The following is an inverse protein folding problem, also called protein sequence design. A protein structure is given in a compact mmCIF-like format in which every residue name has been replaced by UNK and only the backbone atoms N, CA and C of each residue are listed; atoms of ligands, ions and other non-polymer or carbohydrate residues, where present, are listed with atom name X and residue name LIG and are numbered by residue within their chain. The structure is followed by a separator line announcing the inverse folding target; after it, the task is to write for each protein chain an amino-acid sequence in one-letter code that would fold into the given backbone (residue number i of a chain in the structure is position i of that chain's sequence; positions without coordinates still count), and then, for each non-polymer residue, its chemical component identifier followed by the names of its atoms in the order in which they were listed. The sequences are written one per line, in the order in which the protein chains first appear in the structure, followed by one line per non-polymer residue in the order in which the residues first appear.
data_IF_615455693028
#
_entry.id   IF_615455693028
#
_cell.length_a   1.000
_cell.length_b   1.000
_cell.length_c   1.000
_cell.angle_alpha   90.00
_cell.angle_beta   90.00
_cell.angle_gamma   90.00
#
_symmetry.space_group_name_H-M   'P 1'
#
loop_
_entity.id
_entity.type
_entity.pdbx_description
1 polymer ?
#
# COMPACT_ATOMS: atom_id res chain seq x y z
N UNK A 1 12.31 12.64 -5.39
CA UNK A 1 11.90 11.53 -4.75
C UNK A 1 13.94 11.21 -3.76
N UNK A 2 14.95 11.38 -4.29
CA UNK A 2 16.04 11.01 -3.78
C UNK A 2 15.97 12.23 -2.48
N UNK A 3 16.02 13.32 -2.77
CA UNK A 3 16.04 14.06 -1.14
C UNK A 3 15.05 13.70 0.01
N UNK A 4 14.05 12.92 -0.73
CA UNK A 4 12.90 12.83 0.45
C UNK A 4 13.36 11.76 0.68
N UNK A 5 14.01 10.48 0.07
CA UNK A 5 14.77 9.12 1.22
C UNK A 5 16.02 9.55 2.05
N UNK A 6 16.56 11.06 1.45
CA UNK A 6 17.83 11.37 2.00
C UNK A 6 17.46 12.02 3.64
N UNK A 7 16.20 13.02 3.31
CA UNK A 7 15.21 13.61 4.67
C UNK A 7 15.36 12.35 5.47
N UNK A 8 14.54 10.95 4.95
CA UNK A 8 14.30 10.35 5.95
C UNK A 8 15.22 9.58 6.61
N UNK A 9 16.20 9.30 5.97
CA UNK A 9 17.57 9.01 6.51
C UNK A 9 18.23 9.83 7.73
N UNK A 10 18.23 11.47 7.28
CA UNK A 10 18.57 12.35 8.50
C UNK A 10 17.94 12.47 9.49
N UNK A 11 16.60 12.32 9.47
CA UNK A 11 15.57 12.33 10.42
C UNK A 11 15.53 11.44 10.83
N UNK A 12 16.03 9.89 11.10
CA UNK A 12 15.88 9.15 11.22
C UNK A 12 17.06 8.77 12.76
N UNK A 13 18.19 9.15 11.81
CA UNK A 13 19.39 9.29 12.62
C UNK A 13 19.54 10.25 13.50
N UNK A 14 18.69 11.39 13.71
CA UNK A 14 18.28 12.39 14.28
C UNK A 14 17.68 12.39 15.50
N UNK A 15 16.18 11.78 15.10
CA UNK A 15 15.41 11.57 16.57
C UNK A 15 16.30 10.13 17.23
N UNK A 16 16.69 9.19 16.96
CA UNK A 16 17.80 8.26 17.33
C UNK A 16 18.58 8.91 18.27
N UNK A 17 19.41 10.18 17.67
CA UNK A 17 20.49 10.44 18.46
C UNK A 17 20.14 11.68 19.81
N UNK A 18 18.58 12.23 19.72
CA UNK A 18 17.92 12.80 20.73
C UNK A 18 16.98 12.12 21.65
N UNK A 19 16.54 10.95 20.73
CA UNK A 19 15.83 10.24 22.37
C UNK A 19 16.44 9.91 23.49
N UNK A 20 15.15 10.25 24.44
CA UNK A 20 15.32 9.56 25.53
C UNK A 20 14.88 8.00 25.04
N UNK A 21 15.91 6.60 25.43
CA UNK A 21 15.69 5.38 25.33
C UNK A 21 15.27 5.05 23.97
N UNK A 22 16.07 5.58 22.78
CA UNK A 22 16.06 5.41 21.46
C UNK A 22 15.52 4.11 21.03
N UNK A 23 15.94 2.37 22.10
CA UNK A 23 15.21 1.90 21.34
C UNK A 23 13.70 1.72 21.64
N UNK A 24 12.89 2.10 22.29
CA UNK A 24 11.62 2.39 22.82
C UNK A 24 11.23 3.45 21.40
N UNK A 25 11.58 3.82 20.96
CA UNK A 25 10.68 4.72 19.39
C UNK A 25 11.37 3.80 18.13
N UNK A 26 10.05 2.95 17.26
CA UNK A 26 10.48 2.88 16.19
C UNK A 26 9.98 3.94 15.34
N UNK A 27 10.94 3.80 14.02
CA UNK A 27 10.63 4.48 12.94
C UNK A 27 10.70 3.69 11.94
N UNK A 28 9.91 4.05 10.91
CA UNK A 28 9.56 3.19 9.60
C UNK A 28 9.04 4.22 8.52
N UNK A 29 9.52 4.00 7.27
CA UNK A 29 9.01 5.08 6.13
C UNK A 29 7.38 4.04 5.72
N UNK A 30 6.98 4.91 5.23
CA UNK A 30 5.31 3.84 4.47
C UNK A 30 5.69 4.07 3.04
N UNK A 31 5.54 3.15 2.78
CA UNK A 31 5.60 2.89 1.40
C UNK A 31 4.00 2.63 0.43
N UNK A 32 3.53 3.11 -0.30
CA UNK A 32 2.39 2.86 -1.55
C UNK A 32 3.01 1.69 -2.30
N UNK A 33 2.89 0.55 -2.20
CA UNK A 33 3.34 -0.38 -3.49
C UNK A 33 2.37 -0.74 -4.07
N UNK A 34 2.75 0.15 -5.43
CA UNK A 34 1.79 0.29 -6.82
C UNK A 34 2.10 -1.09 -7.75
N UNK A 35 1.09 -2.20 -7.68
CA UNK A 35 1.09 -3.34 -8.26
C UNK A 35 1.06 -2.94 -9.67
N UNK A 36 1.82 -3.21 -10.69
CA UNK A 36 1.81 -2.97 -12.20
C UNK A 36 2.04 -4.56 -13.02
N UNK A 37 0.68 -4.52 -13.22
CA UNK A 37 0.74 -6.03 -14.08
C UNK A 37 0.81 -5.94 -15.27
N UNK A 38 0.86 -6.87 -16.07
CA UNK A 38 0.98 -6.64 -17.99
C UNK A 38 -0.70 -6.77 -18.29
N UNK A 39 -1.14 -5.68 -19.03
CA UNK A 39 -2.50 -6.15 -19.90
C UNK A 39 -2.50 -7.34 -20.70
N UNK A 40 -1.78 -7.70 -21.29
CA UNK A 40 -1.61 -8.95 -21.52
C UNK A 40 -0.48 -9.73 -21.25
N UNK A 41 -0.69 -10.56 -20.47
CA UNK A 41 0.52 -11.65 -19.85
C UNK A 41 1.35 -12.38 -20.54
N UNK A 42 0.59 -12.47 -21.73
CA UNK A 42 1.69 -13.39 -22.72
C UNK A 42 2.44 -12.19 -23.78
N UNK A 43 2.02 -10.86 -23.84
CA UNK A 43 2.79 -10.27 -24.62
C UNK A 43 4.01 -9.53 -23.99
N UNK A 44 4.95 -9.54 -24.79
CA UNK A 44 6.41 -9.40 -23.86
C UNK A 44 7.15 -7.91 -23.39
N UNK A 45 5.85 -7.27 -24.81
CA UNK A 45 6.26 -5.65 -25.15
C UNK A 45 5.39 -5.37 -23.14
N UNK A 46 3.86 -5.94 -22.98
CA UNK A 46 3.51 -5.55 -21.79
C UNK A 46 4.18 -5.60 -20.18
N UNK A 47 4.71 -6.99 -20.82
CA UNK A 47 5.13 -7.49 -19.08
C UNK A 47 6.96 -6.59 -19.10
N UNK A 48 7.70 -5.92 -20.20
CA UNK A 48 8.33 -5.43 -19.87
C UNK A 48 8.23 -4.13 -19.63
N UNK A 49 7.70 -3.30 -20.20
CA UNK A 49 7.02 -2.40 -19.95
C UNK A 49 6.00 -2.38 -18.19
N UNK A 50 5.60 -3.02 -17.97
CA UNK A 50 5.12 -3.65 -16.22
C UNK A 50 6.51 -3.58 -15.35
N UNK A 51 7.13 -4.23 -16.17
CA UNK A 51 8.59 -4.61 -14.99
C UNK A 51 9.76 -3.27 -15.11
N UNK A 52 9.49 -2.38 -16.08
CA UNK A 52 10.29 -0.64 -15.62
C UNK A 52 8.97 0.05 -15.12
N UNK A 53 8.14 -0.18 -15.27
CA UNK A 53 7.38 0.74 -14.28
C UNK A 53 7.03 0.69 -12.65
N UNK A 54 7.28 -1.01 -12.46
CA UNK A 54 7.22 -1.26 -11.18
C UNK A 54 9.28 -1.37 -10.68
N UNK A 55 9.66 -1.44 -11.26
CA UNK A 55 11.06 -0.71 -11.27
C UNK A 55 11.44 0.95 -10.25
N UNK A 56 10.92 1.18 -11.31
CA UNK A 56 10.39 3.12 -11.09
C UNK A 56 9.78 3.40 -9.95
N UNK A 57 8.71 2.70 -9.61
CA UNK A 57 7.77 3.00 -8.69
C UNK A 57 7.91 2.56 -7.39
N UNK A 58 8.17 1.31 -7.13
CA UNK A 58 8.59 0.27 -6.26
C UNK A 58 10.37 0.00 -5.96
N UNK A 59 10.70 -0.89 -6.62
CA UNK A 59 12.05 -1.57 -6.63
C UNK A 59 13.08 -0.25 -6.33
N UNK A 60 13.70 0.96 -6.86
CA UNK A 60 14.16 2.18 -6.81
C UNK A 60 14.65 1.98 -5.19
N UNK A 61 13.27 2.17 -4.85
CA UNK A 61 12.73 2.62 -3.37
C UNK A 61 13.11 1.62 -2.32
N UNK A 62 13.20 0.51 -2.80
CA UNK A 62 13.29 -1.00 -1.97
C UNK A 62 14.44 -1.26 -2.01
N UNK A 63 15.53 -1.00 -3.32
CA UNK A 63 16.61 -0.61 -3.22
C UNK A 63 17.36 0.17 -2.51
N UNK A 64 17.07 1.08 -2.51
CA UNK A 64 17.59 2.11 -1.85
C UNK A 64 17.44 2.02 0.03
N UNK A 65 16.46 1.23 0.49
CA UNK A 65 16.44 0.59 2.07
C UNK A 65 17.17 -0.87 1.95
N UNK A 66 17.50 -1.56 1.00
CA UNK A 66 18.06 -3.19 0.89
C UNK A 66 19.83 -2.88 0.77
N UNK A 67 20.60 -1.80 0.15
CA UNK A 67 21.55 -2.16 -0.30
C UNK A 67 22.23 -0.10 -0.19
N UNK A 68 21.19 0.54 -0.20
CA UNK A 68 21.70 1.81 0.02
C UNK A 68 21.87 2.78 -1.27
N UNK A 69 21.34 1.82 -2.21
CA UNK A 69 21.29 2.18 -4.13
C UNK A 69 20.31 2.51 -4.62
N UNK A 70 20.18 3.92 -4.65
CA UNK A 70 19.18 4.24 -5.24
C UNK A 70 19.15 4.06 -6.65
N UNK A 71 18.43 3.67 -7.56
CA UNK A 71 19.10 3.76 -9.23
C UNK A 71 18.02 4.08 -9.88
N UNK A 72 17.56 5.47 -10.39
CA UNK A 72 16.53 5.71 -11.19
C UNK A 72 16.90 6.06 -12.70
N UNK A 73 16.67 5.32 -13.40
CA UNK A 73 16.96 4.43 -14.85
C UNK A 73 15.77 4.09 -15.83
N UNK A 74 15.54 5.82 -16.82
CA UNK A 74 14.57 5.50 -17.95
C UNK A 74 15.69 5.45 -19.31
N UNK A 75 15.22 4.33 -19.86
CA UNK A 75 15.90 3.94 -21.24
C UNK A 75 16.08 5.63 -21.88
N UNK A 76 17.14 6.21 -22.36
CA UNK A 76 17.26 7.16 -23.18
C UNK A 76 17.34 8.52 -23.09
N UNK A 77 16.88 8.78 -21.49
CA UNK A 77 16.32 10.21 -20.93
C UNK A 77 16.93 10.27 -19.92
N UNK A 78 16.66 9.30 -18.62
CA UNK A 78 17.51 9.82 -17.19
C UNK A 78 18.04 8.73 -16.79
N UNK A 79 19.32 8.82 -16.03
CA UNK A 79 20.47 7.96 -15.43
C UNK A 79 20.57 8.91 -14.34
N UNK A 80 20.06 8.65 -12.90
CA UNK A 80 20.72 9.12 -11.43
C UNK A 80 20.84 7.92 -10.76
N UNK A 81 21.84 7.98 -10.15
CA UNK A 81 22.18 6.67 -9.19
C UNK A 81 22.76 8.11 -7.60
N UNK A 82 22.26 7.52 -6.75
CA UNK A 82 22.44 8.27 -5.71
C UNK A 82 22.89 6.91 -4.05
N UNK A 83 23.58 7.20 -3.66
CA UNK A 83 24.18 5.92 -2.20
C UNK A 83 24.06 6.93 -1.22
N UNK A 84 23.59 5.82 -0.38
CA UNK A 84 23.77 6.64 0.91
C UNK A 84 23.60 5.14 1.76
N UNK A 85 25.33 4.61 3.07
CA UNK A 85 25.30 3.51 2.96
C UNK A 85 24.87 3.21 4.85
N UNK A 86 24.04 3.92 4.95
CA UNK A 86 23.05 4.35 6.14
C UNK A 86 21.51 3.56 5.94
N UNK A 87 20.93 4.26 4.86
CA UNK A 87 19.64 3.52 4.20
C UNK A 87 19.27 2.29 4.94
N UNK A 88 20.30 1.11 4.36
CA UNK A 88 19.59 -0.34 5.06
C UNK A 88 19.32 -0.10 6.49
N UNK A 89 19.71 0.45 7.41
CA UNK A 89 19.72 0.21 8.80
C UNK A 89 18.73 2.08 9.62
N UNK A 90 17.89 2.33 8.70
CA UNK A 90 16.97 3.51 9.18
C UNK A 90 15.47 3.48 8.97
N UNK A 91 15.51 2.03 9.07
CA UNK A 91 13.82 1.53 9.70
C UNK A 91 13.83 0.25 10.72
N UNK A 92 12.93 0.43 11.54
CA UNK A 92 12.83 -0.39 12.77
C UNK A 92 11.71 -1.25 11.72
N UNK A 93 10.93 -0.05 10.91
CA UNK A 93 9.47 -1.06 10.59
C UNK A 93 9.56 -0.56 9.02
N UNK A 94 8.52 -1.38 8.21
CA UNK A 94 8.04 -0.81 6.59
C UNK A 94 7.10 -0.56 6.78
N UNK A 95 6.11 0.37 6.64
CA UNK A 95 4.38 0.86 6.38
C UNK A 95 4.32 0.71 4.78
N UNK A 96 2.85 -0.41 4.70
CA UNK A 96 3.00 -0.43 3.49
C UNK A 96 1.13 0.35 3.54
N UNK A 97 1.49 1.01 2.58
CA UNK A 97 0.47 1.32 1.98
C UNK A 97 -0.26 0.53 0.40
N UNK A 98 -1.62 -0.09 0.25
CA UNK A 98 -2.20 -0.62 -0.54
C UNK A 98 -3.48 -0.38 -1.26
N UNK A 99 -4.07 -0.31 -2.65
CA UNK A 99 -5.34 -0.22 -2.67
C UNK A 99 -5.81 -0.93 -3.97
N UNK A 100 -4.87 -1.19 -5.25
CA UNK A 100 -5.02 -1.72 -6.24
C UNK A 100 -4.09 -1.94 -6.84
N UNK A 101 -4.70 -3.17 -8.10
CA UNK A 101 -3.23 -3.29 -9.43
C UNK A 101 -3.76 -1.83 -10.26
N UNK A 102 -2.26 -1.74 -11.35
CA UNK A 102 -2.39 -1.15 -12.13
C UNK A 102 -2.05 -1.70 -13.68
N UNK A 103 -3.06 -2.38 -14.60
CA UNK A 103 -2.74 -2.63 -16.39
C UNK A 103 -1.99 -2.13 -16.70
N UNK A 104 -0.97 -2.32 -17.02
CA UNK A 104 0.11 -1.72 -18.32
C UNK A 104 0.06 -2.72 -19.53
N UNK A 105 -0.54 -1.50 -20.97
CA UNK A 105 -0.32 -1.68 -22.18
C UNK A 105 0.63 -1.20 -23.11
N UNK A 106 1.58 -1.91 -23.44
CA UNK A 106 2.33 -0.94 -24.25
C UNK A 106 1.90 -0.09 -25.36
N UNK A 107 2.21 0.94 -25.46
CA UNK A 107 1.57 2.02 -26.48
C UNK A 107 2.27 2.58 -27.47
N UNK A 108 2.42 2.43 -28.73
CA UNK A 108 3.64 3.76 -29.23
C UNK A 108 3.25 4.72 -29.56
N UNK A 109 2.16 4.45 -29.69
CA UNK A 109 1.42 6.26 -30.23
C UNK A 109 0.60 6.72 -29.03
N UNK A 110 0.81 6.72 -27.61
CA UNK A 110 1.32 6.97 -26.22
C UNK A 110 2.42 8.25 -26.25
N UNK A 111 2.75 9.39 -25.76
CA UNK A 111 4.12 10.03 -25.44
C UNK A 111 4.84 9.11 -24.18
N UNK A 112 4.18 8.53 -23.51
CA UNK A 112 4.64 7.48 -22.19
C UNK A 112 5.13 6.37 -23.31
N UNK A 113 4.69 5.70 -24.33
CA UNK A 113 4.89 4.57 -24.96
C UNK A 113 4.34 3.02 -24.33
N UNK A 114 3.09 3.82 -23.47
CA UNK A 114 2.21 3.02 -22.60
C UNK A 114 1.14 3.93 -22.34
N UNK A 115 0.23 2.88 -21.31
CA UNK A 115 -0.93 3.17 -21.17
C UNK A 115 -1.35 2.58 -19.65
N UNK A 116 -2.27 3.29 -18.71
CA UNK A 116 -2.39 2.59 -17.28
C UNK A 116 -4.14 1.97 -17.44
N UNK A 117 -4.18 1.20 -17.41
CA UNK A 117 -5.76 0.96 -17.36
C UNK A 117 -6.45 -0.25 -16.15
N UNK A 118 -7.26 0.22 -15.18
CA UNK A 118 -7.84 -0.18 -14.30
C UNK A 118 -8.52 -1.66 -13.82
N UNK A 119 -9.00 -2.05 -15.27
CA UNK A 119 -9.51 -3.02 -15.15
C UNK A 119 -9.62 -3.80 -16.67
N UNK A 120 -9.44 -5.56 -16.90
CA UNK A 120 -9.30 -5.83 -17.92
C UNK A 120 -10.02 -5.99 -19.25
N UNK A 121 -11.72 -5.84 -18.88
CA UNK A 121 -12.37 -5.53 -19.55
C UNK A 121 -13.10 -4.39 -19.19
N UNK A 122 -14.27 -3.93 -20.23
CA UNK A 122 -15.41 -3.24 -19.90
C UNK A 122 -16.50 -4.34 -19.78
N UNK A 123 -16.34 -5.99 -19.47
CA UNK A 123 -17.68 -6.58 -19.15
C UNK A 123 -17.87 -6.16 -18.15
N UNK A 124 -17.46 -5.55 -17.28
CA UNK A 124 -17.73 -5.31 -15.58
C UNK A 124 -17.30 -6.48 -14.84
N UNK A 125 -16.29 -7.15 -15.55
CA UNK A 125 -15.71 -8.72 -14.30
C UNK A 125 -15.09 -8.65 -13.42
N UNK A 126 -14.59 -7.15 -13.17
CA UNK A 126 -14.17 -6.23 -12.08
C UNK A 126 -14.83 -5.42 -11.47
N UNK A 127 -14.81 -6.13 -9.98
CA UNK A 127 -16.09 -5.43 -9.32
C UNK A 127 -14.92 -4.15 -8.79
N UNK A 128 -15.11 -3.03 -9.06
CA UNK A 128 -15.04 -1.08 -8.81
C UNK A 128 -15.24 -0.58 -7.52
N UNK A 129 -14.37 0.06 -7.11
CA UNK A 129 -14.73 1.08 -6.29
C UNK A 129 -15.29 2.22 -6.63
N UNK A 130 -15.61 3.29 -5.86
CA UNK A 130 -15.80 4.44 -6.69
C UNK A 130 -14.96 5.96 -6.69
N UNK A 131 -13.59 4.66 -6.65
CA UNK A 131 -12.43 5.30 -7.46
C UNK A 131 -12.08 4.33 -8.66
N UNK A 132 -11.27 4.82 -9.29
CA UNK A 132 -11.11 3.83 -10.48
C UNK A 132 -9.86 2.79 -10.14
N UNK A 133 -10.30 2.05 -9.14
CA UNK A 133 -9.62 0.82 -8.58
C UNK A 133 -10.31 0.02 -8.39
N UNK A 134 -9.57 -1.80 -9.00
CA UNK A 134 -10.16 -2.67 -8.84
C UNK A 134 -9.79 -2.77 -7.46
N UNK A 135 -11.16 -3.73 -6.86
CA UNK A 135 -10.76 -4.68 -5.85
C UNK A 135 -10.24 -6.00 -5.81
N UNK A 136 -8.68 -5.78 -5.59
CA UNK A 136 -8.16 -6.55 -5.84
C UNK A 136 -7.10 -7.19 -4.62
N UNK A 137 -7.58 -8.05 -3.87
CA UNK A 137 -7.09 -8.56 -2.35
C UNK A 137 -5.82 -9.23 -2.44
N UNK A 138 -5.71 -10.28 -3.73
CA UNK A 138 -4.21 -10.77 -3.56
C UNK A 138 -3.24 -9.89 -4.34
N UNK A 139 -3.16 -8.59 -5.25
CA UNK A 139 -1.73 -7.78 -5.10
C UNK A 139 -1.33 -7.41 -3.04
N UNK A 140 -2.51 -7.22 -2.28
CA UNK A 140 -2.13 -7.18 -1.21
C UNK A 140 -1.21 -8.47 -0.18
N UNK A 141 -1.71 -9.49 -0.44
CA UNK A 141 -0.79 -10.34 -0.47
C UNK A 141 0.65 -10.52 -1.44
N UNK A 142 0.70 -10.24 -2.54
CA UNK A 142 1.50 -10.25 -2.98
C UNK A 142 2.52 -8.91 -2.61
N UNK A 143 1.75 -7.66 -2.49
CA UNK A 143 3.05 -6.82 -1.85
C UNK A 143 3.65 -7.41 -0.29
N UNK A 144 2.60 -7.91 0.58
CA UNK A 144 3.40 -8.12 1.73
C UNK A 144 4.73 -9.13 1.50
N UNK A 145 4.39 -9.98 0.45
CA UNK A 145 5.40 -11.12 0.15
C UNK A 145 6.45 -10.69 -0.29
N UNK A 146 6.31 -9.76 -0.83
CA UNK A 146 7.58 -8.63 -1.88
C UNK A 146 8.44 -7.51 -0.59
N UNK A 147 7.50 -7.36 0.13
CA UNK A 147 8.54 -6.77 1.21
C UNK A 147 8.82 -7.42 2.14
N UNK A 148 8.37 -9.01 2.40
CA UNK A 148 9.59 -9.77 2.85
C UNK A 148 10.41 -10.62 2.54
N UNK A 149 10.37 -10.26 0.97
CA UNK A 149 11.28 -11.31 0.58
C UNK A 149 12.58 -9.97 0.19
N UNK A 150 12.05 -8.28 0.13
CA UNK A 150 13.30 -7.58 -0.30
C UNK A 150 13.71 -6.68 1.11
N UNK A 151 12.97 -6.70 2.00
CA UNK A 151 13.33 -6.44 3.25
C UNK A 151 13.17 -7.21 4.60
N UNK A 152 13.39 -8.34 4.24
CA UNK A 152 13.29 -9.73 5.77
C UNK A 152 13.24 -9.03 6.86
N UNK A 153 14.13 -7.92 6.93
CA UNK A 153 14.49 -8.04 8.87
C UNK A 153 13.35 -6.95 8.91
N UNK A 154 12.50 -6.36 8.26
CA UNK A 154 12.00 -5.53 9.04
C UNK A 154 10.36 -6.02 8.97
N UNK A 155 9.68 -5.60 10.36
CA UNK A 155 8.51 -6.18 10.64
C UNK A 155 7.33 -5.44 9.63
N UNK A 156 6.25 -5.81 8.90
CA UNK A 156 5.30 -4.77 8.03
C UNK A 156 4.49 -4.03 8.83
N UNK A 157 3.84 -2.76 8.94
CA UNK A 157 2.41 -2.47 9.31
C UNK A 157 1.82 -2.23 8.51
N UNK A 158 0.41 -2.54 7.64
CA UNK A 158 -0.55 -2.11 6.93
C UNK A 158 -0.84 -0.88 7.60
N UNK A 159 -0.35 -0.21 6.74
CA UNK A 159 -0.43 1.53 7.35
C UNK A 159 -1.69 2.27 6.68
N UNK A 160 -1.93 1.97 5.63
CA UNK A 160 -3.12 2.44 5.02
C UNK A 160 -3.76 1.09 3.80
N UNK A 161 -5.11 0.60 3.90
CA UNK A 161 -6.24 0.33 2.95
C UNK A 161 -7.58 0.39 3.40
N UNK A 162 -8.10 0.74 2.31
CA UNK A 162 -9.33 1.35 1.96
C UNK A 162 -10.35 1.12 0.92
N UNK A 163 -11.17 1.85 0.73
CA UNK A 163 -12.39 1.66 -0.15
C UNK A 163 -13.04 2.82 -0.13
N UNK A 164 -13.08 3.81 -1.45
CA UNK A 164 -14.35 4.79 -1.69
C UNK A 164 -15.59 4.02 -1.97
N UNK A 165 -16.52 3.97 -1.28
CA UNK A 165 -17.50 3.49 -1.30
C UNK A 165 -18.40 4.36 -0.59
N UNK A 166 -18.95 5.40 -1.02
CA UNK A 166 -20.19 6.05 -0.91
C UNK A 166 -21.70 5.54 -0.41
N UNK A 167 -21.77 4.63 -1.37
CA UNK A 167 -23.23 3.68 -0.72
C UNK A 167 -23.05 2.71 0.29
N UNK A 168 -21.63 1.89 0.47
CA UNK A 168 -21.94 1.28 1.71
C UNK A 168 -21.63 -0.55 1.54
N UNK A 169 -21.96 -0.71 0.34
CA UNK A 169 -22.91 -1.92 -0.79
C UNK A 169 -21.39 -2.81 -0.65
N UNK A 170 -19.76 -2.44 -0.66
CA UNK A 170 -18.80 -3.18 -1.17
C UNK A 170 -18.08 -2.65 -0.07
N UNK A 171 -17.97 -2.26 0.78
CA UNK A 171 -16.73 -2.12 2.13
C UNK A 171 -17.44 -3.00 2.78
N UNK A 172 -18.03 -3.78 3.48
CA UNK A 172 -18.30 -5.41 3.75
C UNK A 172 -17.72 -6.29 3.39
N UNK A 173 -17.32 -6.66 2.10
CA UNK A 173 -16.63 -7.08 0.92
C UNK A 173 -15.57 -7.10 1.11
N UNK A 174 -14.86 -5.95 0.91
CA UNK A 174 -13.74 -5.32 0.84
C UNK A 174 -12.80 -6.09 2.21
N UNK A 175 -13.47 -5.08 3.47
CA UNK A 175 -12.47 -5.55 4.28
C UNK A 175 -12.62 -7.15 4.46
N UNK A 176 -13.81 -7.84 4.40
CA UNK A 176 -13.66 -9.67 4.24
C UNK A 176 -12.58 -10.15 3.23
N UNK A 177 -12.18 -9.78 2.23
CA UNK A 177 -10.97 -9.99 1.31
C UNK A 177 -9.99 -9.77 1.73
N UNK A 178 -9.87 -8.23 1.98
CA UNK A 178 -8.39 -7.88 2.00
C UNK A 178 -8.30 -8.22 3.55
N UNK A 179 -8.81 -8.29 4.86
CA UNK A 179 -8.56 -8.79 5.84
C UNK A 179 -7.84 -10.23 5.81
N UNK A 180 -8.85 -11.40 4.42
CA UNK A 180 -8.52 -12.57 4.77
C UNK A 180 -7.18 -12.89 3.86
N UNK A 181 -6.52 -11.76 2.83
CA UNK A 181 -5.28 -11.69 2.10
C UNK A 181 -4.32 -11.33 3.10
N UNK A 182 -4.40 -10.57 3.80
CA UNK A 182 -3.47 -10.44 5.01
C UNK A 182 -3.02 -11.79 6.36
N UNK A 183 -4.54 -12.54 6.46
CA UNK A 183 -4.36 -13.93 6.84
C UNK A 183 -3.70 -14.94 6.45
N UNK A 184 -3.27 -14.52 5.03
CA UNK A 184 -2.93 -15.74 4.12
C UNK A 184 -1.44 -15.18 3.85
N UNK A 185 -0.68 -14.26 3.77
CA UNK A 185 0.58 -13.40 3.95
C UNK A 185 0.94 -14.07 4.87
N UNK A 186 0.45 -13.38 6.83
CA UNK A 186 0.70 -14.51 7.70
C UNK A 186 1.32 -16.10 7.93
N UNK A 187 -0.17 -16.34 7.39
CA UNK A 187 0.27 -18.11 8.03
C UNK A 187 -0.01 -18.60 6.53
N UNK A 188 0.45 -18.65 5.61
CA UNK A 188 0.99 -19.59 4.36
C UNK A 188 2.28 -18.93 4.25
N UNK A 189 3.07 -17.42 3.87
CA UNK A 189 3.86 -16.73 3.52
C UNK A 189 5.07 -16.51 4.45
N UNK A 190 3.80 -16.51 5.91
CA UNK A 190 4.94 -16.15 7.04
C UNK A 190 5.53 -15.01 6.46
N UNK A 191 4.98 -13.98 6.51
CA UNK A 191 4.85 -12.51 7.03
C UNK A 191 4.75 -11.84 8.24
N UNK A 192 5.93 -11.07 9.01
CA UNK A 192 5.94 -10.72 10.06
C UNK A 192 5.32 -9.60 10.12
N UNK A 193 3.30 -9.15 9.90
CA UNK A 193 2.69 -8.40 9.88
C UNK A 193 2.06 -8.09 11.03
N UNK A 194 2.76 -7.05 12.27
CA UNK A 194 2.10 -6.16 13.30
C UNK A 194 1.21 -5.79 13.44
N UNK A 195 0.52 -5.07 12.50
CA UNK A 195 -0.44 -3.85 12.54
C UNK A 195 -0.98 -3.86 10.82
N UNK A 196 -2.82 -3.61 11.21
CA UNK A 196 -3.73 -2.80 10.20
C UNK A 196 -4.61 -1.76 10.40
N UNK A 197 -3.98 -0.59 9.60
CA UNK A 197 -4.85 0.31 9.76
C UNK A 197 -5.62 0.47 8.37
N UNK A 198 -6.82 0.30 8.47
CA UNK A 198 -7.87 1.42 7.64
C UNK A 198 -7.88 2.50 7.51
N UNK A 199 -7.40 2.67 6.12
CA UNK A 199 -7.88 3.95 5.33
C UNK A 199 -9.48 4.09 5.16
N UNK A 200 -10.02 5.44 5.75
CA UNK A 200 -9.93 6.27 6.97
C UNK A 200 -10.75 6.15 7.91
N UNK A 201 -10.59 6.33 9.22
CA UNK A 201 -11.73 6.16 10.57
C UNK A 201 -13.00 7.11 9.57
N UNK A 202 -12.65 8.11 9.52
CA UNK A 202 -13.49 9.03 8.61
C UNK A 202 -13.84 9.55 7.80
N UNK A 203 -14.75 9.80 7.07
CA UNK A 203 -14.68 10.91 5.67
C UNK A 203 -13.99 11.86 6.09
N UNK A 204 -13.39 12.23 4.80
CA UNK A 204 -12.20 13.19 4.73
C UNK A 204 -11.88 13.70 3.14
N UNK A 205 -11.11 14.72 3.54
CA UNK A 205 -10.83 15.81 1.97
C UNK A 205 -9.95 14.77 0.83
N UNK A 206 -10.24 14.09 0.15
CA UNK A 206 -9.51 13.19 -0.85
C UNK A 206 -8.87 14.16 -1.99
N UNK A 207 -7.99 14.86 -1.71
CA UNK A 207 -7.32 15.31 -2.41
C UNK A 207 -7.80 15.87 -3.48
N UNK A 208 -7.83 15.51 -4.77
CA UNK A 208 -8.31 16.19 -5.98
C UNK A 208 -9.76 16.00 -6.15
N UNK A 209 -9.77 14.68 -5.99
CA UNK A 209 -11.56 14.23 -5.26
C UNK A 209 -12.26 15.25 -4.43
N UNK A 210 -11.66 16.01 -4.10
CA UNK A 210 -12.39 17.01 -2.61
C UNK A 210 -13.26 16.11 -1.64
N UNK A 211 -14.26 16.10 -1.37
CA UNK A 211 -15.32 15.39 -0.41
C UNK A 211 -16.00 14.37 -1.12
N UNK A 212 -15.91 14.33 -2.23
CA UNK A 212 -16.92 13.18 -3.13
C UNK A 212 -16.46 11.74 -3.20
N UNK A 213 -15.45 11.13 -2.71
CA UNK A 213 -14.99 9.61 -2.45
C UNK A 213 -15.04 9.73 -0.48
N UNK A 214 -15.54 8.65 -0.51
CA UNK A 214 -16.43 8.19 1.00
C UNK A 214 -15.37 6.95 1.45
N UNK A 215 -13.81 6.95 2.25
CA UNK A 215 -13.25 5.87 2.27
C UNK A 215 -13.77 6.00 3.93
N UNK A 216 -14.39 6.64 4.36
CA UNK A 216 -14.17 6.62 6.17
C UNK A 216 -14.80 5.10 6.63
N UNK A 217 -14.47 4.77 7.44
CA UNK A 217 -15.42 4.02 8.62
C UNK A 217 -16.79 4.43 9.24
N UNK A 218 -16.76 5.90 9.59
CA UNK A 218 -17.70 6.48 9.75
C UNK A 218 -18.36 7.32 8.54
N UNK A 219 -19.35 7.64 8.13
CA UNK A 219 -19.69 8.50 7.76
C UNK A 219 -19.89 10.12 8.44
N UNK A 220 -19.17 11.04 7.79
CA UNK A 220 -19.56 12.57 8.25
C UNK A 220 -20.45 13.21 7.43
N UNK A 221 -21.23 14.08 7.93
CA UNK A 221 -22.08 15.24 7.84
C UNK A 221 -21.41 16.23 7.75
N UNK A 222 -20.94 16.96 6.85
CA UNK A 222 -20.23 18.07 6.42
C UNK A 222 -20.48 19.31 7.15
N UNK A 223 -22.41 19.36 7.25
CA UNK A 223 -22.84 20.93 7.71
C UNK A 223 -23.41 20.60 9.42
N UNK A 224 -23.43 19.58 9.68
CA UNK A 224 -24.02 19.23 11.04
C UNK A 224 -22.04 18.68 11.90
N UNK A 225 -21.34 18.03 11.10
CA UNK A 225 -20.66 17.39 11.70
C UNK A 225 -20.66 16.25 12.70
N UNK A 226 -22.08 15.15 12.24
CA UNK A 226 -22.53 14.12 12.78
C UNK A 226 -21.83 12.92 12.37
N UNK A 227 -21.20 11.99 12.89
CA UNK A 227 -20.45 11.31 12.34
C UNK A 227 -21.39 9.71 12.89
N UNK A 228 -21.14 8.64 12.11
CA UNK A 228 -22.43 7.96 11.58
C UNK A 228 -21.76 6.47 11.53
N UNK A 229 -21.60 5.39 12.04
CA UNK A 229 -20.83 4.11 11.53
C UNK A 229 -21.87 3.65 10.26
N UNK A 230 -20.85 3.04 10.00
CA UNK A 230 -21.53 2.86 8.36
C UNK A 230 -21.20 1.44 8.61
N UNK A 231 -22.27 0.62 8.03
CA UNK A 231 -22.83 -0.94 7.95
C UNK A 231 -21.70 -1.36 7.49
N UNK A 232 -21.49 -1.51 6.54
CA UNK A 232 -20.29 -1.96 5.85
C UNK A 232 -18.90 -2.27 6.89
N UNK A 233 -18.58 -1.21 7.56
CA UNK A 233 -17.75 -1.10 8.36
C UNK A 233 -18.13 -1.94 9.81
N UNK A 234 -19.07 -2.28 10.19
CA UNK A 234 -19.23 -3.56 11.38
C UNK A 234 -18.48 -4.12 11.21
N UNK A 235 -18.71 -5.33 10.10
CA UNK A 235 -17.62 -6.15 10.09
C UNK A 235 -15.68 -5.88 10.55
N UNK A 236 -15.44 -4.94 10.49
CA UNK A 236 -14.35 -4.36 11.11
C UNK A 236 -14.24 -4.79 12.70
N UNK A 237 -15.03 -3.69 13.19
CA UNK A 237 -15.37 -3.84 14.72
C UNK A 237 -15.66 -5.78 15.00
N UNK A 238 -16.37 -6.39 14.33
CA UNK A 238 -16.73 -7.61 14.64
C UNK A 238 -15.30 -8.86 14.43
N UNK A 239 -14.70 -8.45 13.87
CA UNK A 239 -13.28 -8.93 13.49
C UNK A 239 -12.16 -8.52 14.48
N UNK A 240 -12.40 -7.36 15.06
CA UNK A 240 -11.57 -6.55 15.93
C UNK A 240 -11.82 -7.69 17.86
N UNK A 241 -13.56 -7.35 17.38
CA UNK A 241 -14.01 -7.90 19.11
C UNK A 241 -13.55 -9.48 18.99
N UNK A 242 -13.61 -9.94 17.84
CA UNK A 242 -13.59 -11.80 18.01
C UNK A 242 -11.71 -12.03 18.02
N UNK A 243 -11.67 -11.14 17.58
CA UNK A 243 -9.85 -11.45 17.84
C UNK A 243 -9.63 -11.36 19.16
N UNK A 244 -10.04 -10.34 19.96
CA UNK A 244 -9.81 -9.63 21.06
C UNK A 244 -10.45 -10.77 22.38
N UNK A 245 -11.43 -11.36 21.93
CA UNK A 245 -12.09 -12.72 22.99
C UNK A 245 -11.27 -14.28 22.65
N UNK A 246 -10.80 -13.75 21.66
CA UNK A 246 -9.70 -15.02 21.60
C UNK A 246 -8.70 -14.97 22.09
N UNK A 247 -8.04 -13.83 21.74
CA UNK A 247 -6.62 -13.32 22.73
C UNK A 247 -6.91 -13.61 24.50
N UNK A 248 -8.11 -12.29 24.68
CA UNK A 248 -7.90 -12.71 26.32
C UNK A 248 -8.16 -14.08 26.98
N UNK A 249 -8.83 -14.90 26.30
CA UNK A 249 -9.33 -16.84 26.54
C UNK A 249 -8.36 -17.62 26.15
N UNK A 250 -6.89 -16.95 25.62
CA UNK A 250 -6.05 -18.13 25.40
C UNK A 250 -4.65 -17.49 26.85
N UNK A 251 -4.67 -16.47 27.53
CA UNK A 251 -4.20 -15.39 28.09
C UNK A 251 -4.51 -15.57 29.96
N UNK A 252 -5.72 -16.67 29.87
CA UNK A 252 -6.24 -17.01 30.52
C UNK A 252 -6.22 -18.13 31.45
#
# INVERSE_FOLDING_TARGET
MQHLLQAHVDIYDGIKKIAHQPEQHSIGIVKDIFQFDPWNPINPLDIYTSHILDYAMNGCILDFFRTGCFKWTMPGTIHRTYTNSRAPYTNDFIGLNYYSHFLVRFNLFKPSFYEILHRRDDSGSALMTDMPYALYPEGLYRACVRLKNELPRLPIYITENGIADRFDDRRHLFLRRYLYAVSRAINEAGCDIRGYFYWSLTDNFEWAEGYDMKFGLYHVDLQTQERTLRDGSKYFQYVIQKHREKYEKKNL
#
